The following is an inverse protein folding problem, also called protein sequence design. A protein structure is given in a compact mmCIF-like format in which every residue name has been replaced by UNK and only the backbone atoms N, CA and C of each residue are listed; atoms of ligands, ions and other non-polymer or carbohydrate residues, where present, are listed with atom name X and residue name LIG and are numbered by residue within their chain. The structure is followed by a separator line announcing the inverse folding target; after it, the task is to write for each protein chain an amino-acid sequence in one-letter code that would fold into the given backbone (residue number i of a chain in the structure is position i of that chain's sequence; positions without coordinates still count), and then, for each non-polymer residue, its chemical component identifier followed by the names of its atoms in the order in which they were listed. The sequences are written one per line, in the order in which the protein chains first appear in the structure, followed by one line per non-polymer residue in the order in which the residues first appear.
data_IF_278064478499
#
_entry.id   IF_278064478499
#
_cell.length_a   1.000
_cell.length_b   1.000
_cell.length_c   1.000
_cell.angle_alpha   90.00
_cell.angle_beta   90.00
_cell.angle_gamma   90.00
#
_symmetry.space_group_name_H-M   'P 1'
#
loop_
_entity.id
_entity.type
_entity.pdbx_description
1 polymer ?
#
# COMPACT_ATOMS: atom_id res chain seq x y z
N UNK A 1 -9.88 -7.58 -8.64
CA UNK A 1 -11.03 -7.10 -8.21
C UNK A 1 -11.01 -6.69 -7.22
N UNK A 2 -12.01 -5.85 -7.14
CA UNK A 2 -12.17 -4.83 -6.41
C UNK A 2 -12.52 -4.72 -5.27
N UNK A 3 -11.95 -3.74 -4.24
CA UNK A 3 -12.20 -3.61 -2.81
C UNK A 3 -12.50 -2.30 -2.87
N UNK A 4 -13.29 -2.40 -0.96
CA UNK A 4 -14.08 -1.28 -0.29
C UNK A 4 -12.96 -0.24 -0.32
N UNK A 5 -11.44 -0.83 0.07
CA UNK A 5 -10.39 0.53 1.05
C UNK A 5 -9.39 -0.77 0.55
N UNK A 6 -7.96 0.48 -0.11
CA UNK A 6 -6.98 -0.32 -0.39
C UNK A 6 -5.94 0.99 1.01
N UNK A 7 -5.59 -0.05 1.80
CA UNK A 7 -4.65 1.17 2.63
C UNK A 7 -2.96 0.90 2.38
N UNK A 8 -2.33 1.73 2.06
CA UNK A 8 -0.96 1.90 1.96
C UNK A 8 -0.09 2.06 2.88
N UNK A 9 1.21 1.41 3.17
CA UNK A 9 2.18 2.10 4.04
C UNK A 9 3.45 1.99 3.73
N UNK A 10 4.43 2.53 4.07
CA UNK A 10 5.96 3.04 3.49
C UNK A 10 6.43 1.49 3.98
N UNK A 11 6.27 0.97 5.03
CA UNK A 11 6.43 -0.44 5.74
C UNK A 11 5.28 -0.87 6.47
N UNK A 12 6.00 -2.47 6.37
CA UNK A 12 4.93 -3.28 7.06
C UNK A 12 4.60 -3.52 8.46
N UNK A 13 3.91 -2.31 8.92
CA UNK A 13 3.23 -2.04 10.09
C UNK A 13 2.71 -0.49 10.54
N UNK A 14 2.79 0.49 9.40
CA UNK A 14 2.37 1.59 9.58
C UNK A 14 1.05 1.49 9.13
N UNK A 15 0.64 0.53 8.59
CA UNK A 15 -1.13 0.27 8.02
C UNK A 15 -2.17 0.19 9.34
N UNK A 16 -1.20 -0.57 10.65
CA UNK A 16 -1.77 -1.57 11.42
C UNK A 16 -1.55 -0.17 12.70
N UNK A 17 -0.65 0.71 12.33
CA UNK A 17 -0.32 1.43 13.73
C UNK A 17 -1.17 2.84 13.03
N UNK A 18 -1.28 3.19 11.77
CA UNK A 18 -1.83 4.27 11.66
C UNK A 18 -3.50 4.41 11.74
N UNK A 19 -4.35 3.11 11.38
CA UNK A 19 -5.62 2.47 11.32
C UNK A 19 -5.73 1.66 10.95
N UNK A 20 -5.18 0.76 11.74
CA UNK A 20 -5.49 -0.74 12.13
C UNK A 20 -7.13 -0.86 12.98
N UNK A 21 -7.56 0.33 13.82
CA UNK A 21 -8.38 -0.08 13.75
C UNK A 21 -9.75 0.12 13.23
N UNK A 22 -9.46 0.99 11.98
CA UNK A 22 -10.30 1.38 11.22
C UNK A 22 -10.62 0.10 10.19
N UNK A 23 -9.46 -0.47 9.97
CA UNK A 23 -9.44 -2.13 9.29
C UNK A 23 -10.13 -2.93 9.70
N UNK A 24 -10.04 -3.20 10.89
CA UNK A 24 -10.76 -4.06 11.62
C UNK A 24 -12.70 -3.69 11.62
N UNK A 25 -12.49 -2.65 12.45
CA UNK A 25 -14.27 -2.19 11.98
C UNK A 25 -14.63 -2.12 10.63
N UNK A 26 -13.97 -1.82 9.51
CA UNK A 26 -14.59 -2.12 8.41
C UNK A 26 -14.85 -3.61 7.80
N UNK A 27 -13.80 -4.25 8.54
CA UNK A 27 -13.82 -5.55 7.91
C UNK A 27 -14.74 -6.59 8.72
N UNK A 28 -15.10 -5.92 9.76
CA UNK A 28 -16.38 -6.60 10.93
C UNK A 28 -17.82 -5.96 10.64
N UNK A 29 -17.64 -5.09 9.60
CA UNK A 29 -18.97 -4.18 8.89
C UNK A 29 -18.94 -5.38 7.64
N UNK A 30 -18.66 -6.32 7.39
CA UNK A 30 -18.60 -6.97 6.02
C UNK A 30 -17.21 -6.30 4.48
N UNK A 31 -16.76 -5.00 5.31
CA UNK A 31 -15.95 -4.36 4.13
C UNK A 31 -14.97 -4.95 3.89
N UNK A 32 -14.57 -5.22 2.45
CA UNK A 32 -13.47 -5.79 1.73
C UNK A 32 -12.36 -4.65 2.17
N UNK A 33 -11.32 -5.04 2.43
CA UNK A 33 -9.63 -4.20 2.96
C UNK A 33 -8.71 -5.30 2.07
N UNK A 34 -7.55 -4.48 1.09
CA UNK A 34 -6.58 -4.65 1.10
C UNK A 34 -5.64 -3.96 1.82
N UNK A 35 -3.82 -4.67 1.91
CA UNK A 35 -2.85 -3.24 2.24
C UNK A 35 -1.71 -3.60 0.82
N UNK A 36 -1.48 -2.34 0.78
CA UNK A 36 -0.25 -2.91 0.49
C UNK A 36 1.26 -2.06 1.03
N UNK A 37 2.30 -2.74 1.42
CA UNK A 37 3.47 -2.45 1.31
C UNK A 37 4.03 -2.18 0.46
N UNK A 38 5.01 -0.52 0.54
CA UNK A 38 5.56 -0.33 -0.42
C UNK A 38 7.24 -0.98 -0.76
N UNK A 39 7.44 -1.21 0.77
CA UNK A 39 9.41 -1.52 0.66
C UNK A 39 8.72 -2.65 1.91
N UNK A 40 9.77 -3.70 1.86
CA UNK A 40 9.82 -4.81 2.81
C UNK A 40 10.17 -4.30 3.94
N UNK A 41 10.37 -3.29 4.38
CA UNK A 41 11.30 -2.71 5.67
C UNK A 41 12.51 -3.11 6.04
N UNK A 42 13.62 -3.59 4.75
CA UNK A 42 14.91 -4.00 5.61
C UNK A 42 15.99 -2.96 5.91
N UNK A 43 15.96 -2.44 5.81
CA UNK A 43 16.65 -1.12 6.45
C UNK A 43 16.41 -0.81 8.18
N UNK A 44 15.61 -1.84 8.67
CA UNK A 44 14.92 -1.76 9.85
C UNK A 44 16.02 -2.10 11.14
N UNK A 45 16.39 -1.77 11.59
CA UNK A 45 17.10 -1.83 12.98
C UNK A 45 17.02 -3.23 13.37
N UNK A 46 15.64 -3.67 13.37
CA UNK A 46 15.81 -4.97 14.00
C UNK A 46 15.01 -6.10 13.30
N UNK A 47 15.13 -6.73 13.96
CA UNK A 47 14.50 -8.09 12.94
C UNK A 47 15.34 -8.48 11.79
N UNK A 48 14.35 -9.38 10.75
CA UNK A 48 14.95 -10.24 9.28
C UNK A 48 13.89 -9.52 8.46
N UNK A 49 13.84 -9.62 7.23
CA UNK A 49 12.83 -9.49 6.13
C UNK A 49 11.52 -10.64 6.21
N UNK A 50 12.31 -11.97 6.26
CA UNK A 50 11.33 -12.88 6.21
C UNK A 50 10.88 -13.06 8.05
N UNK A 51 11.37 -12.69 9.16
CA UNK A 51 10.70 -12.08 9.78
C UNK A 51 9.22 -11.63 10.10
N UNK A 52 9.56 -10.10 9.30
CA UNK A 52 8.85 -8.82 9.08
C UNK A 52 7.52 -9.47 7.97
N UNK A 53 7.77 -10.47 7.33
CA UNK A 53 7.11 -10.97 6.54
C UNK A 53 5.84 -11.81 7.00
N UNK A 54 6.17 -12.58 8.13
CA UNK A 54 5.33 -13.81 8.68
C UNK A 54 4.30 -12.79 9.94
N UNK A 55 5.33 -11.56 10.36
CA UNK A 55 4.69 -10.68 11.28
C UNK A 55 3.22 -9.83 10.53
N UNK A 56 3.71 -9.53 9.27
CA UNK A 56 2.79 -8.71 8.57
C UNK A 56 1.49 -9.83 8.41
N UNK A 57 1.75 -11.34 8.08
CA UNK A 57 0.40 -11.98 7.24
C UNK A 57 0.07 -11.97 8.91
N UNK A 58 0.66 -12.64 9.78
CA UNK A 58 -0.12 -12.57 11.18
C UNK A 58 -1.09 -11.44 11.24
N UNK A 59 -0.65 -10.07 11.17
CA UNK A 59 -1.31 -8.69 11.39
C UNK A 59 -2.49 -8.45 10.64
N UNK A 60 -2.25 -9.25 8.88
CA UNK A 60 -3.28 -9.14 8.26
C UNK A 60 -4.86 -9.95 8.54
N UNK A 61 -4.08 -11.14 8.82
CA UNK A 61 -4.62 -12.38 9.57
C UNK A 61 -6.02 -11.59 10.51
N UNK A 62 -5.14 -11.24 11.51
CA UNK A 62 -6.01 -10.28 12.76
C UNK A 62 -6.88 -8.99 12.33
N UNK A 63 -6.60 -8.68 11.25
CA UNK A 63 -7.18 -7.54 10.76
C UNK A 63 -8.56 -7.73 9.93
N UNK A 64 -8.24 -9.25 9.59
CA UNK A 64 -9.39 -9.55 8.20
C UNK A 64 -8.90 -8.90 7.57
N UNK A 65 -8.09 -8.57 6.58
CA UNK A 65 -7.82 -7.98 5.32
C UNK A 65 -7.73 -9.14 4.15
N UNK A 66 -7.90 -8.96 2.98
CA UNK A 66 -8.38 -9.68 2.06
C UNK A 66 -6.85 -10.29 1.46
N UNK A 67 -6.47 -9.09 1.57
CA UNK A 67 -4.67 -9.70 0.78
C UNK A 67 -3.63 -8.87 1.55
N UNK A 68 -2.60 -8.77 1.32
CA UNK A 68 -1.53 -8.05 1.41
C UNK A 68 -0.30 -7.97 0.37
N UNK A 69 0.19 -7.32 -0.30
CA UNK A 69 1.17 -6.99 -1.21
C UNK A 69 2.36 -6.24 -1.14
N UNK A 70 3.76 -6.55 -1.34
CA UNK A 70 4.77 -5.55 -0.96
C UNK A 70 5.33 -5.43 -2.76
N UNK A 71 5.39 -3.80 -2.36
CA UNK A 71 5.57 -3.22 -4.22
C UNK A 71 7.32 -3.82 -4.57
N UNK A 72 7.91 -4.19 -2.94
CA UNK A 72 9.35 -4.32 -3.29
C UNK A 72 10.19 -3.00 -3.48
N UNK A 73 9.63 -1.91 -3.19
CA UNK A 73 10.58 -0.75 -3.37
C UNK A 73 11.48 -0.47 -2.51
N UNK A 74 12.94 -0.08 -3.01
CA UNK A 74 14.19 0.25 -1.58
C UNK A 74 13.49 0.83 -0.57
N UNK A 75 13.59 0.37 0.60
CA UNK A 75 13.15 0.84 1.93
C UNK A 75 14.65 2.51 2.15
N UNK A 76 13.91 3.81 2.90
CA UNK A 76 14.32 4.95 2.65
C UNK A 76 14.55 5.41 1.43
N UNK A 77 14.70 4.84 0.04
CA UNK A 77 14.55 5.30 -1.28
C UNK A 77 13.06 5.21 -2.02
N UNK A 78 12.41 5.74 -1.26
CA UNK A 78 10.68 6.05 -1.93
C UNK A 78 10.88 7.01 -2.91
N UNK A 79 10.71 7.13 -3.83
CA UNK A 79 10.61 8.57 -5.04
C UNK A 79 9.21 8.29 -5.62
N UNK A 80 8.92 9.39 -5.78
CA UNK A 80 7.89 9.89 -6.29
C UNK A 80 7.96 10.17 -7.88
N UNK A 81 8.58 8.89 -8.50
CA UNK A 81 8.78 8.82 -10.04
C UNK A 81 8.47 8.22 -10.75
N UNK A 82 7.89 8.31 -12.64
CA UNK A 82 6.87 7.77 -12.93
C UNK A 82 7.34 6.16 -12.98
N UNK A 83 8.43 5.36 -12.57
CA UNK A 83 8.40 3.87 -12.64
C UNK A 83 7.13 3.58 -11.11
N UNK A 84 7.89 4.11 -10.37
CA UNK A 84 7.32 3.65 -9.16
C UNK A 84 5.77 4.09 -9.37
N UNK A 85 5.28 5.07 -9.49
CA UNK A 85 4.20 5.91 -10.11
C UNK A 85 3.16 4.79 -10.91
N UNK A 86 3.79 4.12 -12.01
CA UNK A 86 3.34 3.07 -12.55
C UNK A 86 3.24 1.57 -12.08
N UNK A 87 3.41 1.25 -11.21
CA UNK A 87 3.34 0.21 -9.82
C UNK A 87 2.26 0.28 -9.31
N UNK A 88 2.15 1.36 -8.71
CA UNK A 88 1.00 2.34 -7.54
C UNK A 88 0.03 2.08 -8.67
N UNK A 89 -0.48 2.84 -9.63
CA UNK A 89 -1.12 3.02 -10.52
C UNK A 89 -1.92 1.29 -11.21
N UNK A 90 -1.04 0.53 -11.27
CA UNK A 90 -1.34 -0.76 -11.78
C UNK A 90 -2.05 -1.63 -10.92
N UNK A 91 -2.36 -1.23 -9.29
CA UNK A 91 -2.54 -1.83 -8.37
C UNK A 91 -3.98 -1.08 -7.83
N UNK A 92 -4.26 0.43 -8.11
CA UNK A 92 -5.50 1.15 -8.03
C UNK A 92 -6.05 0.93 -9.10
N UNK A 93 -5.43 0.22 -10.48
CA UNK A 93 -6.47 0.00 -11.49
C UNK A 93 -6.81 -1.40 -11.34
N UNK A 94 -6.18 -2.45 -10.62
CA UNK A 94 -7.01 -3.73 -10.50
C UNK A 94 -7.68 -3.77 -9.83
N UNK A 95 -7.15 -3.23 -8.11
CA UNK A 95 -8.33 -3.47 -7.50
C UNK A 95 -9.27 -2.14 -6.90
N UNK A 96 -9.30 -1.23 -7.74
CA UNK A 96 -10.62 -0.31 -7.92
C UNK A 96 -11.09 0.15 -6.86
N UNK A 97 -10.42 0.47 -5.69
CA UNK A 97 -10.57 0.87 -4.46
C UNK A 97 -11.68 2.10 -4.32
N UNK A 98 -12.57 2.32 -3.47
CA UNK A 98 -13.62 3.19 -2.90
C UNK A 98 -12.67 4.69 -2.26
N UNK A 99 -12.22 4.16 -1.62
CA UNK A 99 -11.28 4.76 -0.40
C UNK A 99 -10.00 4.23 -0.40
N UNK A 100 -9.06 5.32 -0.74
CA UNK A 100 -7.31 4.86 -0.40
C UNK A 100 -6.79 5.68 1.13
N UNK A 101 -6.79 4.41 1.92
CA UNK A 101 -5.74 5.43 2.96
C UNK A 101 -3.96 5.37 2.57
N UNK A 102 -3.60 6.17 3.48
CA UNK A 102 -1.90 6.25 2.84
C UNK A 102 -1.11 7.16 3.97
N UNK A 103 -0.12 6.67 4.75
CA UNK A 103 0.75 7.74 5.31
C UNK A 103 0.63 9.20 5.36
N UNK A 104 0.97 9.92 6.36
CA UNK A 104 0.48 11.47 6.21
C UNK A 104 1.59 12.14 5.59
N UNK A 105 1.54 13.28 4.87
CA UNK A 105 2.72 13.97 4.20
C UNK A 105 3.41 14.70 5.30
N UNK A 106 3.36 14.90 6.45
CA UNK A 106 4.20 15.58 7.89
C UNK A 106 4.55 14.60 8.68
N UNK A 107 5.36 13.97 8.26
CA UNK A 107 6.19 12.54 9.36
C UNK A 107 7.36 12.65 9.72
N UNK A 108 7.66 12.72 10.90
CA UNK A 108 9.35 12.99 11.05
C UNK A 108 10.17 11.53 10.05
N UNK A 109 9.65 10.28 9.91
CA UNK A 109 10.31 9.31 8.71
C UNK A 109 10.18 10.20 7.36
N UNK A 110 10.88 10.19 6.81
CA UNK A 110 10.93 10.67 5.40
C UNK A 110 10.28 10.26 4.47
N UNK A 111 10.29 8.73 4.19
CA UNK A 111 9.48 8.02 3.39
C UNK A 111 7.73 7.88 3.67
N UNK A 112 7.37 8.04 5.15
CA UNK A 112 6.01 8.68 4.78
C UNK A 112 5.34 9.40 4.06
N UNK A 113 5.64 10.67 4.01
CA UNK A 113 5.81 11.75 3.48
C UNK A 113 6.02 11.27 1.87
N UNK A 114 7.53 11.03 1.68
CA UNK A 114 7.35 10.49 -0.14
C UNK A 114 6.71 9.29 -0.87
N UNK A 115 6.08 8.39 0.29
CA UNK A 115 4.90 7.67 0.54
C UNK A 115 3.60 7.96 -0.21
N UNK A 116 3.20 9.32 0.56
CA UNK A 116 1.67 9.91 0.71
C UNK A 116 2.22 10.59 -0.80
N UNK A 117 2.96 11.49 -0.65
CA UNK A 117 3.04 12.45 -2.61
C UNK A 117 2.70 11.33 -3.61
N UNK A 118 4.08 9.90 -3.62
CA UNK A 118 4.03 9.09 -4.95
C UNK A 118 2.06 8.21 -4.95
N UNK A 119 1.63 8.22 -3.93
CA UNK A 119 0.24 7.77 -3.15
C UNK A 119 -0.54 8.23 -4.27
N UNK A 120 -0.76 9.54 -3.67
CA UNK A 120 -1.39 10.88 -4.00
C UNK A 120 -1.62 11.10 -5.25
N UNK A 121 -0.64 11.08 -5.97
CA UNK A 121 -0.20 11.65 -7.58
C UNK A 121 -0.62 10.52 -8.54
N UNK A 122 -0.58 9.21 -7.98
CA UNK A 122 -0.77 7.95 -8.36
C UNK A 122 -2.29 7.54 -8.64
N UNK A 123 -2.82 8.15 -7.80
CA UNK A 123 -4.19 8.17 -7.11
C UNK A 123 -5.44 9.12 -8.40
N UNK A 124 -4.70 10.32 -8.37
CA UNK A 124 -4.99 10.74 -9.79
C UNK A 124 -5.08 10.57 -11.13
N UNK A 125 -3.16 9.96 -11.27
CA UNK A 125 -2.88 9.30 -12.69
C UNK A 125 -3.61 8.36 -13.02
N UNK A 126 -4.57 7.33 -11.93
CA UNK A 126 -4.90 6.11 -12.36
C UNK A 126 -6.28 6.27 -12.65
N UNK A 127 -6.76 7.56 -12.67
CA UNK A 127 -8.01 8.04 -13.68
C UNK A 127 -7.79 8.21 -15.02
N UNK A 128 -6.38 8.65 -15.66
CA UNK A 128 -6.30 9.69 -16.75
C UNK A 128 -6.31 7.80 -18.01
N UNK A 129 -7.53 7.63 -18.61
CA UNK A 129 -7.83 6.64 -19.65
C UNK A 129 -6.75 6.53 -20.35
N UNK A 130 -5.60 7.61 -20.73
CA UNK A 130 -4.48 7.36 -22.12
C UNK A 130 -3.19 7.26 -21.69
N UNK A 131 -3.22 6.93 -20.28
CA UNK A 131 -2.06 6.14 -19.38
C UNK A 131 -2.44 4.85 -20.04
N UNK A 132 -1.46 4.05 -20.72
CA UNK A 132 -1.51 2.85 -20.28
C UNK A 132 -0.55 1.92 -19.66
N UNK A 133 -1.57 0.93 -18.88
CA UNK A 133 -0.90 0.30 -17.82
C UNK A 133 -1.24 -1.84 -18.17
N UNK A 134 -0.20 -2.41 -17.84
CA UNK A 134 -0.72 -3.61 -17.68
C UNK A 134 -0.25 -4.65 -16.47
N UNK A 135 -0.84 -4.95 -15.84
CA UNK A 135 -1.30 -6.19 -14.72
C UNK A 135 -1.23 -7.55 -15.23
N UNK A 136 -0.23 -8.36 -14.40
CA UNK A 136 -0.23 -9.57 -14.89
C UNK A 136 -0.37 -9.95 -16.68
N UNK A 137 0.22 -8.87 -17.27
CA UNK A 137 0.07 -9.33 -18.88
C UNK A 137 -1.66 -8.99 -19.65
N UNK A 138 -2.40 -8.15 -18.45
CA UNK A 138 -3.38 -7.91 -19.08
C UNK A 138 -3.31 -5.76 -19.09
N UNK A 139 -3.77 -6.07 -20.12
CA UNK A 139 -3.69 -4.22 -20.35
C UNK A 139 -4.87 -3.70 -19.82
N UNK A 140 -4.98 -2.59 -19.05
CA UNK A 140 -5.79 -1.97 -18.07
C UNK A 140 -5.61 0.03 -18.45
#
# INVERSE_FOLDING_TARGET
MKVDILAFGAHPDDVEMGCGGTIAKSTSMGKTVGIIDLTRGELGTNGSVELRDKEAAEASSILGSKFRLNLDFEDGFIFNNKENQIEVIKIIRHYQPDIILSPTQFDRHSDHGKASDLIYESAFLSGLTKLDTAYEGENQ
#
